data_IF_602465062043
#
_entry.id   IF_602465062043
#
_cell.length_a   1.000
_cell.length_b   1.000
_cell.length_c   1.000
_cell.angle_alpha   90.00
_cell.angle_beta   90.00
_cell.angle_gamma   90.00
#
_symmetry.space_group_name_H-M   'P 1'
#
loop_
_entity.id
_entity.type
_entity.pdbx_description
1 polymer ?
#
# COMPACT_ATOMS: atom_id res chain seq x y z
N UNK A 1 -2.32 4.29 -8.42
CA UNK A 1 -3.68 4.12 -8.18
C UNK A 1 -4.03 3.53 -7.28
N UNK A 2 -5.58 3.76 -6.96
CA UNK A 2 -5.99 3.12 -5.64
C UNK A 2 -6.90 2.11 -5.98
N UNK A 3 -6.39 0.66 -5.27
CA UNK A 3 -7.63 -0.28 -5.31
C UNK A 3 -8.09 -0.56 -3.78
N UNK A 4 -9.16 -1.32 -3.60
CA UNK A 4 -9.58 -1.96 -2.28
C UNK A 4 -10.90 -3.30 -2.78
N UNK A 5 -10.20 -4.18 -2.36
CA UNK A 5 -10.48 -5.58 -2.82
C UNK A 5 -10.46 -6.81 -1.41
N UNK A 6 -10.74 -8.05 -2.24
CA UNK A 6 -10.39 -9.22 -1.69
C UNK A 6 -8.96 -9.74 -1.81
N UNK A 7 -8.03 -10.15 -1.19
CA UNK A 7 -6.88 -11.39 -1.65
C UNK A 7 -7.51 -12.58 -2.22
N UNK A 8 -7.09 -12.29 -3.38
CA UNK A 8 -7.62 -13.85 -3.71
C UNK A 8 -6.59 -15.20 -4.32
N UNK A 9 -5.59 -14.58 -3.72
CA UNK A 9 -4.17 -15.42 -3.61
C UNK A 9 -2.72 -14.16 -3.06
N UNK A 10 -2.39 -14.89 -1.92
CA UNK A 10 -1.23 -14.50 -1.34
C UNK A 10 -0.06 -14.89 -2.28
N UNK A 11 0.66 -13.51 -2.52
CA UNK A 11 1.98 -14.15 -3.64
C UNK A 11 3.07 -15.18 -2.02
N UNK A 12 4.45 -15.57 -3.17
CA UNK A 12 5.28 -15.71 -2.11
C UNK A 12 6.10 -14.49 -1.11
N UNK A 13 5.75 -14.63 0.02
CA UNK A 13 7.03 -13.95 1.20
C UNK A 13 5.68 -12.84 1.79
N UNK A 14 5.23 -12.91 1.23
CA UNK A 14 3.22 -12.15 1.60
C UNK A 14 2.85 -12.76 2.90
N UNK A 15 3.27 -12.76 3.79
CA UNK A 15 3.42 -13.78 5.24
C UNK A 15 2.20 -12.87 6.23
N UNK A 16 1.57 -11.47 5.54
CA UNK A 16 0.60 -10.85 6.36
C UNK A 16 -0.64 -10.61 5.68
N UNK A 17 -0.73 -11.45 4.72
CA UNK A 17 -2.29 -11.53 4.19
C UNK A 17 -2.56 -12.84 3.28
N UNK A 18 -4.06 -13.15 3.92
CA UNK A 18 -4.37 -14.50 3.54
C UNK A 18 -5.73 -14.47 2.74
N UNK A 19 -5.75 -15.44 1.76
CA UNK A 19 -7.13 -15.38 1.27
C UNK A 19 -8.32 -14.71 1.66
N UNK A 20 -9.10 -13.81 1.14
CA UNK A 20 -10.07 -13.51 1.59
C UNK A 20 -10.29 -12.16 2.75
N UNK A 21 -9.29 -12.20 2.82
CA UNK A 21 -8.86 -10.71 3.46
C UNK A 21 -9.20 -9.52 2.38
N UNK A 22 -9.90 -8.52 3.23
CA UNK A 22 -10.41 -7.23 2.64
C UNK A 22 -9.14 -6.02 3.07
N UNK A 23 -8.57 -6.08 1.69
CA UNK A 23 -6.96 -4.68 1.55
C UNK A 23 -7.33 -3.54 0.65
N UNK A 24 -6.95 -2.60 1.21
CA UNK A 24 -6.69 -1.45 -0.10
C UNK A 24 -5.25 -1.61 -0.11
N UNK A 25 -4.50 -1.09 -1.29
CA UNK A 25 -4.03 -1.32 -1.99
C UNK A 25 -3.73 0.37 -2.73
N UNK A 26 -2.24 0.59 -3.02
CA UNK A 26 -1.52 1.40 -4.08
C UNK A 26 -1.25 0.72 -5.26
N UNK A 27 -1.54 0.63 -6.78
CA UNK A 27 -1.05 0.00 -7.87
C UNK A 27 -0.18 0.76 -8.36
N UNK A 28 -0.25 0.25 -9.46
CA UNK A 28 0.95 1.01 -10.65
C UNK A 28 1.18 1.10 -11.77
N UNK A 29 1.60 2.04 -12.84
CA UNK A 29 0.86 2.33 -13.74
C UNK A 29 1.48 0.94 -15.09
N UNK A 30 1.38 -0.07 -14.78
CA UNK A 30 1.78 -1.74 -15.45
C UNK A 30 0.19 -2.08 -15.45
N UNK A 31 0.34 -3.09 -16.90
CA UNK A 31 -1.33 -3.65 -17.49
C UNK A 31 -1.62 -4.65 -16.00
N UNK A 32 -0.53 -5.14 -15.40
CA UNK A 32 -0.55 -6.01 -13.99
C UNK A 32 -0.80 -5.53 -12.77
N UNK A 33 -0.45 -4.30 -12.65
CA UNK A 33 -0.78 -3.83 -11.59
C UNK A 33 -1.99 -2.34 -11.03
N UNK A 34 -2.77 -2.18 -12.24
CA UNK A 34 -3.51 -0.88 -12.69
C UNK A 34 -5.18 -1.33 -11.70
N UNK A 35 -5.56 -0.29 -11.50
CA UNK A 35 -6.95 -0.86 -10.83
C UNK A 35 -7.95 -0.94 -11.71
N UNK A 36 -8.23 -0.44 -12.95
CA UNK A 36 -9.54 -0.82 -13.53
C UNK A 36 -9.70 -2.13 -14.22
N UNK A 37 -9.75 -2.96 -13.43
CA UNK A 37 -9.93 -4.28 -14.04
C UNK A 37 -10.17 -5.10 -12.76
N UNK A 38 -10.35 -6.71 -12.72
CA UNK A 38 -11.12 -7.06 -11.47
C UNK A 38 -10.26 -7.84 -10.67
N UNK A 39 -8.74 -8.13 -11.31
CA UNK A 39 -7.97 -8.84 -10.91
C UNK A 39 -6.81 -7.78 -10.83
N UNK A 40 -6.14 -7.54 -10.04
CA UNK A 40 -4.81 -6.68 -10.07
C UNK A 40 -3.81 -6.93 -9.20
N UNK A 41 -2.45 -7.55 -9.63
CA UNK A 41 -1.59 -7.43 -8.75
C UNK A 41 -0.67 -6.09 -7.73
N UNK A 42 -0.74 -6.25 -6.46
CA UNK A 42 -0.40 -5.18 -5.50
C UNK A 42 1.06 -5.80 -4.54
N UNK A 43 2.04 -4.90 -4.73
CA UNK A 43 2.99 -4.70 -3.44
C UNK A 43 2.31 -4.92 -1.76
N UNK A 44 3.05 -5.96 -1.51
CA UNK A 44 2.79 -6.29 -0.06
C UNK A 44 3.44 -5.00 0.70
N UNK A 45 4.09 -4.28 0.89
CA UNK A 45 4.81 -3.17 1.17
C UNK A 45 3.74 -2.13 0.69
N UNK A 46 2.93 -2.29 -0.35
CA UNK A 46 2.25 -1.38 -0.50
C UNK A 46 0.48 -1.69 -0.29
N UNK A 47 -0.12 -2.31 0.81
CA UNK A 47 -0.60 -3.01 0.84
C UNK A 47 -1.18 -3.15 2.24
N UNK A 48 -3.00 -2.64 2.72
CA UNK A 48 -2.83 -2.65 4.09
C UNK A 48 -4.56 -3.26 4.57
N UNK A 49 -4.65 -4.16 5.13
CA UNK A 49 -5.70 -4.58 5.41
C UNK A 49 -6.55 -3.95 6.00
N UNK A 50 -8.23 -3.48 5.03
CA UNK A 50 -9.55 -2.71 5.79
C UNK A 50 -9.66 -3.01 7.18
N UNK A 51 -9.83 -2.37 8.49
CA UNK A 51 -10.53 -2.23 9.76
C UNK A 51 -12.18 -3.63 9.67
N UNK A 52 -11.89 -4.24 10.17
CA UNK A 52 -13.52 -4.95 10.16
C UNK A 52 -14.64 -3.81 10.62
N UNK A 53 -14.41 -3.11 11.24
CA UNK A 53 -15.67 -2.33 11.29
C UNK A 53 -15.45 -0.99 10.21
N UNK A 54 -14.63 -1.35 9.14
CA UNK A 54 -14.98 -0.68 7.60
C UNK A 54 -15.02 -0.98 6.85
N UNK A 55 -15.18 -2.72 6.93
CA UNK A 55 -14.90 -3.57 5.59
C UNK A 55 -15.89 -3.28 4.72
N UNK A 56 -17.07 -2.39 5.10
CA UNK A 56 -18.47 -2.21 4.17
C UNK A 56 -18.44 -1.56 3.23
N UNK A 57 -17.39 -0.78 3.04
CA UNK A 57 -17.50 0.13 1.51
C UNK A 57 -15.82 0.71 1.42
N UNK A 58 -15.59 -0.47 0.19
CA UNK A 58 -14.38 -0.76 -0.54
C UNK A 58 -14.59 0.73 -1.62
N UNK A 59 -15.43 1.40 -1.94
CA UNK A 59 -15.87 2.72 -2.56
C UNK A 59 -14.62 3.69 -1.52
N UNK A 60 -15.22 4.05 -0.09
CA UNK A 60 -14.37 4.55 0.63
C UNK A 60 -13.12 4.20 1.12
N UNK A 61 -12.65 3.00 1.05
CA UNK A 61 -11.30 2.80 0.80
C UNK A 61 -10.37 2.88 0.04
N UNK A 62 -10.97 2.62 -1.81
CA UNK A 62 -10.16 3.32 -2.88
C UNK A 62 -10.22 4.86 -3.01
N UNK A 63 -10.08 5.58 -1.93
CA UNK A 63 -9.46 7.13 -1.90
C UNK A 63 -8.63 7.37 -1.42
N UNK A 64 -8.30 6.25 -0.27
CA UNK A 64 -6.74 6.39 0.14
C UNK A 64 -5.84 6.55 0.01
N UNK A 65 -5.14 5.12 -0.55
CA UNK A 65 -3.42 4.60 -0.55
C UNK A 65 -2.84 5.80 -1.32
N UNK A 66 -2.98 6.32 -2.56
CA UNK A 66 -2.01 7.53 -3.04
C UNK A 66 -2.18 8.40 -2.83
N UNK A 67 -3.49 8.96 -2.17
CA UNK A 67 -3.11 10.44 -1.28
C UNK A 67 -2.51 10.13 -0.23
N UNK A 68 -2.72 9.28 0.82
CA UNK A 68 -2.43 8.86 2.24
C UNK A 68 -0.65 8.63 2.23
N UNK A 69 0.14 8.18 0.94
CA UNK A 69 1.40 8.12 0.49
C UNK A 69 1.98 9.22 0.28
N UNK A 70 1.27 10.20 -0.18
CA UNK A 70 1.39 10.89 -1.00
C UNK A 70 2.23 12.25 0.56
N UNK A 71 0.82 12.33 0.37
CA UNK A 71 1.01 12.40 2.00
C UNK A 71 2.02 12.59 3.39
N UNK A 72 2.38 11.09 3.29
CA UNK A 72 3.38 10.50 4.11
C UNK A 72 4.50 11.32 3.79
N UNK A 73 4.83 11.16 2.08
CA UNK A 73 6.19 11.63 1.39
C UNK A 73 6.52 13.01 1.52
N UNK A 74 5.38 13.93 1.63
CA UNK A 74 5.14 15.27 2.10
C UNK A 74 5.45 15.57 3.26
N UNK A 75 5.21 15.02 4.37
CA UNK A 75 4.80 15.58 5.87
C UNK A 75 6.26 14.63 6.51
N UNK A 76 6.85 13.78 6.25
CA UNK A 76 7.71 12.68 6.91
C UNK A 76 9.15 12.60 6.40
N UNK A 77 9.47 12.42 4.88
CA UNK A 77 10.62 11.92 3.95
C UNK A 77 11.45 12.88 4.20
N UNK A 78 12.68 12.00 3.88
CA UNK A 78 13.99 12.39 4.31
C UNK A 78 14.03 13.72 2.87
N UNK A 79 13.73 13.18 2.02
CA UNK A 79 13.97 13.65 1.08
C UNK A 79 12.98 14.54 0.35
N UNK A 80 12.51 15.64 0.05
CA UNK A 80 11.57 16.99 -0.79
C UNK A 80 10.66 16.96 0.27
N UNK A 81 10.34 16.37 1.51
CA UNK A 81 9.42 16.30 2.65
C UNK A 81 10.22 17.46 3.82
N UNK A 82 8.68 17.37 4.94
CA UNK A 82 8.89 18.70 5.26
C UNK A 82 9.93 18.24 6.87
N UNK A 83 10.23 16.74 7.29
CA UNK A 83 10.95 15.93 8.04
C UNK A 83 10.10 16.21 9.08
N UNK A 84 9.11 16.59 9.46
CA UNK A 84 7.85 16.29 11.22
C UNK A 84 8.05 15.05 11.25
N UNK A 85 8.29 14.70 12.77
CA UNK A 85 8.35 13.53 13.24
C UNK A 85 7.00 12.94 13.04
N UNK A 86 7.55 11.76 12.60
CA UNK A 86 5.82 11.05 12.44
C UNK A 86 5.15 10.51 13.53
N UNK A 87 3.76 10.66 13.84
CA UNK A 87 3.22 9.94 14.97
C UNK A 87 3.12 8.40 14.72
N UNK A 88 3.86 7.92 13.95
CA UNK A 88 3.49 6.12 13.61
C UNK A 88 4.50 5.69 15.30
N UNK A 89 4.41 5.96 16.18
CA UNK A 89 5.41 5.48 17.40
C UNK A 89 5.34 3.64 17.18
N UNK A 90 6.35 3.32 17.27
CA UNK A 90 6.11 2.04 17.38
C UNK A 90 6.54 0.86 16.52
N UNK A 91 6.97 0.81 15.11
CA UNK A 91 7.47 0.27 13.75
C UNK A 91 8.49 0.91 13.37
N UNK A 92 9.77 0.15 13.25
CA UNK A 92 11.00 0.62 12.11
C UNK A 92 10.53 0.54 11.23
N UNK A 93 10.39 1.50 10.72
CA UNK A 93 10.52 1.11 9.07
C UNK A 93 11.50 1.30 8.39
N UNK A 94 12.76 -0.16 8.88
CA UNK A 94 13.62 -0.01 8.43
C UNK A 94 13.74 -0.36 6.42
N UNK A 95 13.17 0.71 6.10
CA UNK A 95 13.55 0.77 4.61
C UNK A 95 14.92 0.02 4.59
N UNK A 96 15.22 -1.17 4.12
CA UNK A 96 16.56 -1.80 2.93
C UNK A 96 15.75 -1.24 1.87
N UNK A 97 16.18 -0.04 1.26
CA UNK A 97 16.33 0.46 -0.25
C UNK A 97 17.53 -0.56 -0.64
N UNK A 98 16.83 -1.66 -1.40
CA UNK A 98 17.52 -2.42 -2.21
C UNK A 98 18.19 -1.41 -3.60
N UNK A 99 19.42 -0.73 -2.98
CA UNK A 99 19.66 0.01 -4.65
C UNK A 99 20.16 -0.70 -5.30
N UNK A 100 19.69 -1.54 -6.42
CA UNK A 100 20.08 -1.80 -7.28
C UNK A 100 20.47 -1.09 -8.19
N UNK A 101 22.44 -1.17 -8.35
CA UNK A 101 23.09 -0.28 -9.33
C UNK A 101 22.72 -0.75 -10.73
N UNK A 102 22.27 -0.40 -10.92
CA UNK A 102 22.20 0.01 -12.53
C UNK A 102 23.96 -0.02 -13.56
N UNK A 103 24.36 -1.21 -14.35
CA UNK A 103 25.18 -1.02 -14.83
C UNK A 103 24.79 0.23 -16.25
#
# INVERSE_FOLDING_TARGET
MDIAGIVEEPGEGAHNFRKGDTVLAHGKFTDDFTAFQQYALTAASFTAKIPASDSESFDSAATVPLGLDTAVVGLYGDQFGARITPPLHGHSMSHEVTHYKLL
#
